data_IF_396368976627
#
_entry.id   IF_396368976627
#
_cell.length_a   1.000
_cell.length_b   1.000
_cell.length_c   1.000
_cell.angle_alpha   90.00
_cell.angle_beta   90.00
_cell.angle_gamma   90.00
#
_symmetry.space_group_name_H-M   'P 1'
#
loop_
_entity.id
_entity.type
_entity.pdbx_description
1 polymer ?
#
# COMPACT_ATOMS: atom_id res chain seq x y z
N UNK A 1 11.20 55.25 33.17
CA UNK A 1 9.98 54.60 32.81
C UNK A 1 9.90 54.31 31.16
N UNK A 2 10.52 53.52 30.95
CA UNK A 2 11.03 53.92 28.87
C UNK A 2 10.45 52.22 28.62
N UNK A 3 9.41 52.40 27.79
CA UNK A 3 8.91 51.60 26.96
C UNK A 3 9.55 51.58 25.58
N UNK A 4 9.80 49.94 25.57
CA UNK A 4 10.67 49.17 24.52
C UNK A 4 9.92 48.71 23.40
N UNK A 5 9.44 49.67 22.11
CA UNK A 5 8.53 48.94 20.91
C UNK A 5 10.05 47.76 20.74
N UNK A 6 8.81 46.46 20.60
CA UNK A 6 9.22 44.93 19.74
C UNK A 6 8.73 45.30 18.82
N UNK A 7 9.39 45.72 17.22
CA UNK A 7 9.47 45.60 16.03
C UNK A 7 8.99 44.15 15.19
N UNK A 8 8.30 43.67 15.00
CA UNK A 8 8.08 42.44 14.22
C UNK A 8 8.93 42.25 12.87
N UNK A 9 9.52 41.21 13.03
CA UNK A 9 10.52 40.69 11.95
C UNK A 9 9.45 40.43 10.82
N UNK A 10 9.02 40.76 9.83
CA UNK A 10 8.73 40.15 8.74
C UNK A 10 9.69 39.30 7.73
N UNK A 11 9.24 37.70 8.03
CA UNK A 11 10.07 37.02 7.07
C UNK A 11 9.94 37.22 6.12
N UNK A 12 10.68 37.45 4.72
CA UNK A 12 9.96 37.65 3.29
C UNK A 12 10.07 36.76 2.92
N UNK A 13 9.65 35.99 2.34
CA UNK A 13 9.61 34.63 1.89
C UNK A 13 9.90 34.79 0.27
N UNK A 14 10.79 34.77 -0.17
CA UNK A 14 11.83 35.15 -1.66
C UNK A 14 11.28 34.12 -2.53
N UNK A 15 10.30 34.10 -3.36
CA UNK A 15 10.11 32.80 -4.26
C UNK A 15 11.11 33.27 -5.54
N UNK A 16 11.45 32.53 -6.00
CA UNK A 16 12.81 32.82 -6.67
C UNK A 16 11.74 32.31 -8.26
N UNK A 17 11.65 33.53 -8.80
CA UNK A 17 11.16 32.83 -10.46
C UNK A 17 12.24 32.56 -11.45
N UNK A 18 12.47 31.53 -11.49
CA UNK A 18 13.55 31.10 -12.85
C UNK A 18 12.83 31.76 -14.19
N UNK A 19 13.22 32.34 -14.67
CA UNK A 19 13.09 33.06 -15.81
C UNK A 19 12.09 32.58 -17.37
N UNK A 20 11.09 32.16 -17.29
CA UNK A 20 10.45 31.23 -18.33
C UNK A 20 10.95 32.25 -19.61
N UNK A 21 11.08 32.02 -20.54
CA UNK A 21 11.15 33.02 -21.76
C UNK A 21 8.99 33.30 -21.95
N UNK A 22 9.32 34.60 -22.42
CA UNK A 22 8.12 35.31 -22.71
C UNK A 22 7.41 34.30 -23.87
N UNK A 23 6.39 33.66 -23.53
CA UNK A 23 5.91 32.96 -24.74
C UNK A 23 4.25 31.94 -24.30
N UNK A 24 5.07 31.46 -23.03
CA UNK A 24 3.75 30.42 -22.73
C UNK A 24 3.80 30.36 -21.16
N UNK A 25 2.62 30.60 -20.64
CA UNK A 25 2.12 30.70 -19.29
C UNK A 25 2.41 29.38 -19.28
N UNK A 26 2.45 28.72 -18.08
CA UNK A 26 2.48 27.24 -17.35
C UNK A 26 1.38 26.72 -18.04
N UNK A 27 1.16 25.25 -18.48
CA UNK A 27 0.69 24.78 -18.47
C UNK A 27 -0.26 24.20 -17.38
N UNK A 28 -1.58 23.66 -17.09
CA UNK A 28 -1.96 22.95 -16.17
C UNK A 28 -1.19 21.95 -15.02
N UNK A 29 -0.69 20.91 -16.38
CA UNK A 29 0.33 20.13 -15.99
C UNK A 29 1.50 20.47 -15.22
N UNK A 30 1.96 21.18 -15.69
CA UNK A 30 3.14 22.33 -15.02
C UNK A 30 2.97 22.22 -13.51
N UNK A 31 1.81 23.14 -13.56
CA UNK A 31 1.29 23.28 -12.24
C UNK A 31 0.75 22.20 -10.90
N UNK A 32 0.71 21.50 -11.88
CA UNK A 32 -0.06 20.23 -11.59
C UNK A 32 1.30 19.06 -10.60
N UNK A 33 2.23 19.27 -11.21
CA UNK A 33 3.32 18.53 -10.82
C UNK A 33 4.43 19.20 -9.88
N UNK A 34 4.16 20.23 -9.71
CA UNK A 34 4.65 21.78 -8.81
C UNK A 34 3.96 20.94 -7.64
N UNK A 35 2.92 21.22 -7.50
CA UNK A 35 1.83 21.01 -6.22
C UNK A 35 1.83 19.49 -5.58
N UNK A 36 1.98 18.67 -6.11
CA UNK A 36 2.05 16.98 -5.76
C UNK A 36 3.29 16.91 -4.99
N UNK A 37 4.52 17.48 -5.67
CA UNK A 37 5.90 17.28 -4.85
C UNK A 37 6.00 17.93 -3.81
N UNK A 38 4.96 19.82 -3.85
CA UNK A 38 5.40 20.53 -2.41
C UNK A 38 4.46 19.80 -1.58
N UNK A 39 3.36 19.15 -1.70
CA UNK A 39 2.38 18.22 -0.75
C UNK A 39 2.96 17.02 -0.23
N UNK A 40 3.56 16.33 -1.17
CA UNK A 40 4.53 15.25 -0.78
C UNK A 40 5.44 15.44 0.46
N UNK A 41 6.04 16.84 0.27
CA UNK A 41 7.02 17.13 1.05
C UNK A 41 6.51 17.50 2.97
N UNK A 42 4.96 18.08 2.45
CA UNK A 42 4.21 18.95 3.99
C UNK A 42 3.65 17.93 4.90
N UNK A 43 3.58 16.98 3.82
CA UNK A 43 2.62 15.78 4.84
C UNK A 43 3.28 14.62 5.54
N UNK A 44 4.77 14.83 5.26
CA UNK A 44 4.95 13.26 5.73
C UNK A 44 4.51 12.22 6.12
N UNK A 45 3.85 12.09 5.76
CA UNK A 45 3.01 10.79 5.42
C UNK A 45 3.42 9.93 4.09
N UNK A 46 4.22 10.38 3.35
CA UNK A 46 4.82 9.46 2.09
C UNK A 46 5.67 9.36 2.75
N UNK A 47 5.73 7.85 3.66
CA UNK A 47 7.12 7.17 3.57
C UNK A 47 8.05 7.44 2.43
N UNK A 48 8.65 8.38 2.29
CA UNK A 48 9.68 9.23 0.98
C UNK A 48 10.58 7.72 1.21
N UNK A 49 11.03 6.93 0.37
CA UNK A 49 11.48 5.67 0.48
C UNK A 49 13.11 7.04 0.15
N UNK A 50 13.79 6.28 0.82
CA UNK A 50 15.33 6.90 1.00
C UNK A 50 15.98 6.45 -0.78
N UNK A 51 16.33 7.40 -1.67
CA UNK A 51 16.55 7.12 -3.13
C UNK A 51 17.95 6.50 -2.55
N UNK A 52 17.71 5.20 -2.81
CA UNK A 52 18.94 4.12 -2.77
C UNK A 52 20.59 4.92 -3.18
N UNK A 53 20.50 5.87 -2.91
CA UNK A 53 21.34 6.69 -3.43
C UNK A 53 22.34 7.17 -2.41
N UNK A 54 22.04 7.76 -1.09
CA UNK A 54 22.40 8.58 0.29
C UNK A 54 22.95 7.55 1.38
N UNK A 55 23.55 6.41 1.11
CA UNK A 55 24.20 5.61 2.04
C UNK A 55 25.36 6.08 1.26
N UNK A 56 26.33 6.77 2.15
CA UNK A 56 27.63 6.79 2.33
C UNK A 56 28.30 7.01 0.85
N UNK A 57 29.25 8.30 1.27
CA UNK A 57 29.66 9.58 0.23
C UNK A 57 30.76 8.94 -0.86
N UNK A 58 30.73 8.55 -1.86
CA UNK A 58 31.28 7.77 -2.61
C UNK A 58 30.01 9.10 -4.24
N UNK A 59 31.04 9.50 -4.88
CA UNK A 59 31.04 10.12 -5.91
C UNK A 59 30.28 9.03 -7.17
N UNK A 60 29.19 9.06 -7.02
CA UNK A 60 28.60 7.79 -8.44
C UNK A 60 28.97 9.10 -9.47
N UNK A 61 29.42 8.54 -10.63
CA UNK A 61 29.98 8.84 -11.31
C UNK A 61 28.75 8.19 -12.33
N UNK A 62 27.59 8.64 -12.45
CA UNK A 62 26.28 8.35 -13.07
C UNK A 62 26.82 8.80 -14.53
N UNK A 63 27.58 7.79 -15.28
CA UNK A 63 28.21 7.31 -16.76
C UNK A 63 25.67 7.56 -17.58
N UNK A 64 25.89 7.76 -18.66
CA UNK A 64 24.56 7.47 -19.00
C UNK A 64 24.29 5.96 -18.99
N UNK A 65 22.95 6.18 -18.10
CA UNK A 65 22.24 4.68 -17.50
C UNK A 65 22.55 4.03 -19.14
N UNK A 66 23.18 3.25 -19.27
CA UNK A 66 22.56 2.21 -20.51
C UNK A 66 21.23 1.36 -20.14
N UNK A 67 20.47 1.79 -20.64
CA UNK A 67 19.59 1.26 -20.83
C UNK A 67 19.71 -0.07 -21.54
N UNK A 68 19.25 -1.29 -20.29
CA UNK A 68 19.45 -2.79 -20.62
C UNK A 68 18.38 -2.85 -21.21
N UNK A 69 18.45 -3.07 -23.09
CA UNK A 69 17.87 -3.71 -24.15
C UNK A 69 16.91 -4.97 -23.41
N UNK A 70 15.63 -4.87 -22.68
CA UNK A 70 15.12 -6.33 -22.65
C UNK A 70 15.03 -7.04 -23.68
N UNK A 71 15.59 -8.40 -23.64
CA UNK A 71 15.65 -9.16 -24.66
C UNK A 71 14.07 -9.38 -25.23
N UNK A 72 14.26 -9.02 -26.81
CA UNK A 72 13.26 -9.35 -27.71
C UNK A 72 12.66 -10.89 -27.46
N UNK A 73 11.28 -10.86 -26.77
CA UNK A 73 10.42 -12.55 -26.90
C UNK A 73 10.13 -12.21 -27.77
N UNK A 74 9.92 -13.87 -27.87
CA UNK A 74 8.32 -14.36 -28.98
C UNK A 74 7.20 -13.81 -27.91
N UNK A 75 6.41 -13.27 -29.13
CA UNK A 75 4.88 -12.88 -29.13
C UNK A 75 3.97 -14.10 -28.10
N UNK A 76 4.76 -15.27 -28.32
CA UNK A 76 4.36 -16.33 -27.87
C UNK A 76 4.00 -16.95 -26.34
N UNK A 77 5.04 -16.42 -25.48
CA UNK A 77 5.79 -16.59 -24.21
C UNK A 77 5.63 -15.52 -23.16
N UNK A 78 5.15 -14.23 -23.29
CA UNK A 78 4.84 -13.10 -23.10
C UNK A 78 5.87 -11.90 -22.98
N UNK A 79 6.43 -10.99 -22.37
CA UNK A 79 7.09 -9.72 -22.69
C UNK A 79 6.19 -8.44 -22.52
N UNK A 80 6.44 -7.60 -23.43
CA UNK A 80 6.20 -6.08 -22.95
C UNK A 80 4.93 -6.16 -23.80
N UNK A 81 3.72 -6.10 -23.23
CA UNK A 81 2.57 -6.48 -23.63
C UNK A 81 1.33 -5.08 -23.10
N UNK A 82 0.65 -4.32 -23.91
CA UNK A 82 -0.26 -3.78 -23.51
C UNK A 82 -1.67 -4.12 -22.48
N UNK A 83 -2.14 -3.68 -21.89
CA UNK A 83 -3.63 -4.39 -20.98
C UNK A 83 -4.41 -4.67 -21.98
N UNK A 84 -5.41 -5.51 -21.54
CA UNK A 84 -6.53 -6.42 -22.54
C UNK A 84 -7.87 -4.87 -22.27
N UNK A 85 -8.12 -3.90 -20.96
CA UNK A 85 -8.50 -3.28 -20.91
C UNK A 85 -7.69 -2.19 -19.78
N UNK A 86 -7.97 -1.03 -20.27
CA UNK A 86 -7.52 0.26 -19.53
C UNK A 86 -8.90 1.05 -19.24
N UNK A 87 -8.84 1.24 -17.84
CA UNK A 87 -10.33 1.96 -17.73
C UNK A 87 -9.12 3.77 -17.70
N UNK A 88 -9.49 4.89 -18.24
CA UNK A 88 -8.87 5.82 -17.98
C UNK A 88 -9.78 6.36 -17.07
N UNK A 89 -9.47 7.01 -16.02
CA UNK A 89 -9.67 8.02 -14.88
C UNK A 89 -9.28 9.62 -15.16
N UNK A 90 -9.67 10.13 -15.21
CA UNK A 90 -9.19 12.14 -15.66
C UNK A 90 -8.24 12.54 -14.39
N UNK A 91 -8.37 11.80 -13.05
CA UNK A 91 -7.54 12.21 -11.96
C UNK A 91 -6.67 11.25 -11.35
N UNK A 92 -6.17 9.66 -12.13
CA UNK A 92 -6.28 9.13 -11.50
C UNK A 92 -4.64 9.12 -10.20
N UNK A 93 -5.09 8.32 -8.86
CA UNK A 93 -4.33 8.48 -7.93
C UNK A 93 -4.78 7.22 -7.02
N UNK A 94 -4.72 6.11 -7.81
CA UNK A 94 -5.49 5.12 -6.63
C UNK A 94 -4.36 3.78 -6.24
N UNK A 95 -4.11 3.99 -4.76
CA UNK A 95 -3.76 3.00 -3.89
C UNK A 95 -3.97 1.58 -3.44
N UNK A 96 -5.56 1.80 -3.18
CA UNK A 96 -5.77 0.69 -3.24
C UNK A 96 -6.40 -0.58 -4.25
N UNK A 97 -7.54 -1.40 -4.65
CA UNK A 97 -8.04 -2.23 -5.77
C UNK A 97 -8.41 -3.53 -5.00
N UNK A 98 -9.91 -3.38 -4.97
CA UNK A 98 -10.68 -4.58 -4.34
C UNK A 98 -11.58 -5.09 -5.34
N UNK A 99 -11.91 -6.34 -5.56
CA UNK A 99 -12.52 -7.12 -6.45
C UNK A 99 -13.91 -7.72 -6.33
N UNK A 100 -14.47 -7.99 -7.08
CA UNK A 100 -16.38 -8.60 -6.70
C UNK A 100 -16.15 -9.63 -7.74
N UNK A 101 -15.50 -10.92 -7.86
CA UNK A 101 -15.42 -11.46 -9.33
C UNK A 101 -17.54 -12.27 -9.15
N UNK A 102 -18.05 -12.00 -8.19
CA UNK A 102 -19.72 -12.74 -8.29
C UNK A 102 -20.63 -11.34 -9.16
N UNK A 103 -20.35 -10.13 -8.68
CA UNK A 103 -20.84 -8.94 -9.08
C UNK A 103 -20.54 -8.63 -10.18
N UNK A 104 -19.29 -8.79 -10.34
CA UNK A 104 -18.20 -8.38 -11.47
C UNK A 104 -17.92 -6.86 -11.97
N UNK A 105 -17.75 -6.65 -10.23
CA UNK A 105 -16.90 -5.33 -9.64
C UNK A 105 -16.35 -4.95 -9.61
N UNK A 106 -15.04 -3.95 -9.98
CA UNK A 106 -13.74 -3.63 -8.98
C UNK A 106 -13.69 -2.20 -8.37
N UNK A 107 -13.56 -2.10 -7.09
CA UNK A 107 -13.47 -0.69 -6.63
C UNK A 107 -11.88 -0.51 -6.14
N UNK A 108 -12.04 0.75 -6.29
CA UNK A 108 -10.53 1.68 -5.89
C UNK A 108 -10.61 2.56 -5.11
N UNK A 109 -10.23 2.81 -4.16
CA UNK A 109 -9.53 4.00 -3.24
C UNK A 109 -9.17 5.06 -4.55
N UNK A 110 -9.07 6.39 -4.36
CA UNK A 110 -8.52 7.40 -4.97
C UNK A 110 -7.63 7.99 -3.38
N UNK A 111 -6.66 8.23 -3.00
CA UNK A 111 -6.49 9.38 -1.87
C UNK A 111 -6.11 10.41 -2.11
N UNK A 112 -6.47 11.24 -3.21
CA UNK A 112 -6.04 12.56 -3.55
C UNK A 112 -7.55 13.27 -3.62
N UNK A 113 -8.47 12.73 -4.14
CA UNK A 113 -9.86 13.08 -4.22
C UNK A 113 -10.98 12.87 -2.84
N UNK A 114 -10.09 11.94 -2.09
CA UNK A 114 -10.62 10.97 -0.87
C UNK A 114 -11.81 10.66 -1.18
N UNK A 115 -11.38 9.18 -2.58
CA UNK A 115 -13.19 9.15 -3.07
C UNK A 115 -13.08 7.20 -2.83
N UNK A 116 -13.81 6.59 -3.03
CA UNK A 116 -13.84 5.34 -3.38
C UNK A 116 -14.52 5.22 -5.09
N UNK A 117 -14.38 4.64 -5.60
CA UNK A 117 -14.92 4.20 -7.34
C UNK A 117 -14.51 3.02 -7.68
N UNK A 118 -15.78 2.64 -8.04
CA UNK A 118 -16.38 1.39 -8.30
C UNK A 118 -16.93 1.52 -9.78
N UNK A 119 -16.24 0.29 -10.61
CA UNK A 119 -16.68 -0.52 -12.23
C UNK A 119 -16.96 -1.17 -12.21
N UNK A 120 -17.48 -1.22 -13.66
CA UNK A 120 -17.93 -3.17 -13.75
C UNK A 120 -16.70 -3.00 -14.35
N UNK A 121 -16.31 -4.79 -13.93
CA UNK A 121 -15.11 -5.42 -13.76
C UNK A 121 -14.67 -5.62 -15.63
N UNK A 122 -15.41 -5.05 -16.24
CA UNK A 122 -15.39 -5.14 -18.07
C UNK A 122 -15.34 -3.57 -18.69
N UNK A 123 -14.84 -2.93 -17.75
CA UNK A 123 -15.47 -1.86 -18.06
C UNK A 123 -13.79 -1.21 -18.71
N UNK A 124 -13.81 -0.45 -19.10
CA UNK A 124 -12.66 0.59 -20.22
C UNK A 124 -12.67 -0.19 -21.51
N UNK A 125 -11.58 -0.13 -22.28
CA UNK A 125 -11.36 -0.64 -23.75
C UNK A 125 -9.57 -0.30 -23.59
N UNK A 126 -9.04 -1.19 -24.90
CA UNK A 126 -7.61 -1.32 -25.06
C UNK A 126 -7.27 -0.08 -26.04
N UNK A 127 -7.52 1.17 -26.43
CA UNK A 127 -7.87 2.03 -27.73
C UNK A 127 -8.50 3.31 -27.23
N UNK A 128 -9.24 2.85 -26.34
CA UNK A 128 -10.09 4.08 -25.93
C UNK A 128 -9.46 5.20 -25.03
N UNK A 129 -8.97 6.40 -25.29
CA UNK A 129 -8.49 7.60 -24.35
C UNK A 129 -9.80 8.30 -23.99
N UNK A 130 -10.63 8.42 -23.98
CA UNK A 130 -11.99 8.96 -23.09
C UNK A 130 -11.76 7.65 -22.13
N UNK A 131 -12.27 9.15 -21.09
CA UNK A 131 -12.27 8.45 -19.60
C UNK A 131 -13.85 7.75 -19.04
N UNK A 132 -13.43 6.65 -18.80
CA UNK A 132 -14.28 5.71 -18.27
C UNK A 132 -15.43 6.06 -17.25
N UNK A 133 -16.40 6.40 -17.09
CA UNK A 133 -17.90 6.59 -16.04
C UNK A 133 -17.62 5.37 -15.31
N UNK A 134 -17.26 5.80 -13.94
CA UNK A 134 -17.51 5.20 -12.60
C UNK A 134 -18.78 4.62 -12.53
N UNK A 135 -19.07 3.35 -12.56
CA UNK A 135 -20.77 3.41 -11.97
C UNK A 135 -20.79 3.54 -10.53
N UNK A 136 -19.81 3.73 -9.93
CA UNK A 136 -20.13 4.37 -8.42
C UNK A 136 -18.88 5.53 -8.34
N UNK A 137 -19.15 6.69 -7.98
CA UNK A 137 -18.17 7.55 -7.47
C UNK A 137 -18.91 8.08 -5.71
N UNK A 138 -17.88 7.72 -4.63
CA UNK A 138 -18.46 8.05 -3.24
C UNK A 138 -17.48 8.97 -2.88
N UNK A 139 -17.96 10.50 -3.08
CA UNK A 139 -16.59 11.30 -2.53
C UNK A 139 -17.57 12.38 -1.67
N UNK A 140 -17.22 13.27 -1.06
CA UNK A 140 -17.63 14.22 -0.43
C UNK A 140 -17.49 14.06 1.07
N UNK A 141 -17.90 15.77 1.91
CA UNK A 141 -17.58 15.77 3.65
C UNK A 141 -18.43 14.69 4.31
N UNK A 142 -19.74 14.65 3.83
CA UNK A 142 -20.45 13.37 4.79
C UNK A 142 -19.96 11.42 4.36
N UNK A 143 -19.30 11.86 3.64
CA UNK A 143 -18.81 10.06 3.51
C UNK A 143 -17.78 10.07 4.74
N UNK A 144 -17.41 10.02 4.93
CA UNK A 144 -15.78 10.38 5.75
C UNK A 144 -14.73 9.73 4.96
N UNK A 145 -14.74 9.46 4.07
CA UNK A 145 -13.52 9.07 3.35
C UNK A 145 -12.14 10.08 3.16
N UNK A 146 -11.26 9.57 3.89
CA UNK A 146 -10.21 10.26 4.23
C UNK A 146 -8.91 9.86 3.28
N UNK A 147 -7.53 9.59 4.03
CA UNK A 147 -6.65 8.73 3.52
C UNK A 147 -7.08 7.54 3.33
N UNK A 148 -8.15 6.69 2.27
CA UNK A 148 -8.32 5.27 1.90
C UNK A 148 -7.04 4.89 1.76
N UNK A 149 -6.51 4.01 2.75
CA UNK A 149 -4.90 2.97 2.67
C UNK A 149 -5.76 2.00 2.04
N UNK A 150 -6.40 1.14 3.00
CA UNK A 150 -6.79 -0.65 2.34
C UNK A 150 -8.60 -0.38 2.08
N UNK A 151 -8.55 -1.43 1.21
CA UNK A 151 -10.07 -1.64 0.65
C UNK A 151 -10.23 -2.98 0.72
N UNK A 152 -11.89 -3.33 1.01
CA UNK A 152 -12.34 -4.53 0.45
C UNK A 152 -13.45 -4.27 0.32
N UNK A 153 -13.69 -5.67 0.08
CA UNK A 153 -15.49 -6.12 -1.12
C UNK A 153 -16.19 -7.23 -0.32
N UNK A 154 -17.04 -7.00 0.37
CA UNK A 154 -18.25 -8.07 0.75
C UNK A 154 -18.70 -8.44 -0.11
N UNK A 155 -19.07 -9.44 -1.47
CA UNK A 155 -20.24 -9.83 -1.83
C UNK A 155 -20.92 -10.14 -1.43
N UNK A 156 -21.22 -10.93 -0.43
CA UNK A 156 -22.15 -11.55 0.41
C UNK A 156 -23.50 -10.77 0.76
N UNK A 157 -22.63 -9.28 1.49
CA UNK A 157 -23.49 -8.56 2.01
C UNK A 157 -23.19 -7.44 1.09
N UNK A 158 -23.05 -7.36 0.06
CA UNK A 158 -22.54 -6.38 -0.58
C UNK A 158 -22.12 -4.99 -0.03
N UNK A 159 -21.40 -4.95 0.39
CA UNK A 159 -20.16 -3.69 1.18
C UNK A 159 -19.39 -3.63 0.67
N UNK A 160 -19.15 -2.49 0.85
CA UNK A 160 -17.35 -1.50 0.54
C UNK A 160 -16.88 -1.26 1.99
N UNK A 161 -15.99 -1.75 1.70
CA UNK A 161 -14.87 -1.14 2.98
C UNK A 161 -13.85 -0.39 2.87
N UNK A 162 -13.22 0.68 4.01
CA UNK A 162 -12.13 1.14 3.31
C UNK A 162 -11.77 2.19 4.85
N UNK A 163 -10.50 1.78 4.92
CA UNK A 163 -9.77 2.51 6.42
C UNK A 163 -9.06 3.65 5.98
N UNK A 164 -9.08 4.32 6.40
CA UNK A 164 -8.54 5.71 6.56
C UNK A 164 -7.04 5.96 7.34
N UNK A 165 -5.96 5.94 6.74
CA UNK A 165 -4.71 6.10 7.27
C UNK A 165 -4.39 7.56 8.10
N UNK A 166 -4.15 7.84 8.92
CA UNK A 166 -3.55 9.70 9.30
C UNK A 166 -4.72 10.60 9.38
N UNK A 167 -6.05 11.05 8.72
CA UNK A 167 -6.48 11.73 8.81
C UNK A 167 -7.90 11.95 9.33
N UNK A 168 -8.28 10.62 9.37
CA UNK A 168 -9.34 9.71 9.97
C UNK A 168 -9.35 8.49 10.61
N UNK A 169 -9.49 8.33 11.79
CA UNK A 169 -9.57 6.78 12.38
C UNK A 169 -10.69 6.35 12.60
N UNK A 170 -10.99 6.02 11.06
CA UNK A 170 -12.39 5.14 10.75
C UNK A 170 -12.20 4.48 9.57
N UNK A 171 -13.08 3.54 9.85
CA UNK A 171 -13.30 2.40 9.03
C UNK A 171 -14.47 3.07 8.69
N UNK A 172 -14.93 3.22 7.34
CA UNK A 172 -16.03 3.31 6.65
C UNK A 172 -16.47 2.14 5.84
N UNK A 173 -18.07 2.12 5.97
CA UNK A 173 -18.43 0.99 5.25
C UNK A 173 -19.99 1.64 4.50
N UNK A 174 -19.59 1.02 2.59
CA UNK A 174 -21.39 1.50 2.26
C UNK A 174 -21.79 0.64 1.43
N UNK A 175 -23.19 0.44 1.26
CA UNK A 175 -23.25 -0.20 0.28
C UNK A 175 -23.26 -0.18 -0.86
N UNK A 176 -23.40 -1.23 -1.77
CA UNK A 176 -23.05 -1.43 -3.09
C UNK A 176 -23.65 -0.16 -3.71
N UNK A 177 -24.90 0.11 -3.81
CA UNK A 177 -25.53 1.26 -4.91
C UNK A 177 -25.10 2.74 -3.83
N UNK A 178 -24.25 2.75 -2.64
CA UNK A 178 -24.01 4.63 -2.32
C UNK A 178 -23.35 5.14 -3.74
N UNK A 179 -23.81 6.12 -3.24
CA UNK A 179 -22.96 7.47 -4.91
C UNK A 179 -23.09 8.71 -3.61
N UNK A 180 -22.07 9.54 -3.88
CA UNK A 180 -21.95 11.24 -4.10
C UNK A 180 -21.39 11.26 -2.79
N UNK A 181 -21.54 12.11 -2.27
CA UNK A 181 -21.73 12.93 -0.89
C UNK A 181 -23.07 12.16 0.32
N UNK A 182 -22.19 11.04 0.36
CA UNK A 182 -23.71 10.04 1.27
C UNK A 182 -22.73 9.56 2.86
N UNK A 183 -23.35 9.73 3.80
CA UNK A 183 -23.28 9.06 4.87
C UNK A 183 -22.86 7.74 4.68
N UNK A 184 -22.09 6.88 6.10
CA UNK A 184 -21.53 5.92 5.19
C UNK A 184 -22.67 4.38 6.48
N UNK A 185 -23.38 3.59 5.41
CA UNK A 185 -23.80 2.59 6.18
C UNK A 185 -23.65 2.06 7.89
N UNK A 186 -22.45 2.12 7.79
CA UNK A 186 -21.44 2.04 9.18
C UNK A 186 -20.37 2.83 9.29
N UNK A 187 -19.79 3.08 10.15
CA UNK A 187 -18.60 4.32 10.43
C UNK A 187 -18.20 3.12 11.67
N UNK A 188 -16.99 2.75 11.96
CA UNK A 188 -16.34 2.48 13.15
C UNK A 188 -15.06 2.92 13.31
N UNK A 189 -14.77 3.82 14.48
CA UNK A 189 -13.72 4.23 14.90
C UNK A 189 -11.98 2.97 15.34
N UNK A 190 -11.26 3.19 14.22
CA UNK A 190 -10.00 2.15 14.54
C UNK A 190 -9.21 2.69 15.00
N UNK A 191 -8.16 2.45 15.36
CA UNK A 191 -6.63 2.44 15.81
C UNK A 191 -6.05 3.64 15.04
N UNK A 192 -5.49 4.89 15.45
CA UNK A 192 -4.71 5.91 14.21
C UNK A 192 -3.78 4.97 13.80
N UNK A 193 -3.40 5.32 12.66
CA UNK A 193 -2.42 4.46 11.31
C UNK A 193 -2.73 3.28 11.25
N UNK A 194 -4.01 2.55 11.16
CA UNK A 194 -4.17 1.56 10.30
C UNK A 194 -4.43 2.00 9.24
N UNK A 195 -3.54 0.70 8.41
CA UNK A 195 -3.32 0.22 7.34
C UNK A 195 -3.64 -0.43 6.37
N UNK A 196 -3.59 -1.86 6.39
CA UNK A 196 -3.97 -2.89 5.55
C UNK A 196 -5.67 -3.50 6.28
N UNK A 197 -5.74 -4.66 5.32
CA UNK A 197 -7.25 -4.68 5.60
C UNK A 197 -7.31 -6.02 4.79
N UNK A 198 -7.28 -7.01 5.95
CA UNK A 198 -7.29 -8.58 5.17
C UNK A 198 -8.41 -9.30 6.01
N UNK A 199 -9.69 -8.72 4.88
CA UNK A 199 -11.03 -9.69 5.36
C UNK A 199 -10.93 -11.29 5.10
N UNK A 200 -11.38 -11.65 5.92
CA UNK A 200 -11.36 -13.12 6.56
C UNK A 200 -13.52 -13.29 6.01
N UNK A 201 -13.89 -13.89 4.98
CA UNK A 201 -15.21 -13.68 4.50
C UNK A 201 -15.70 -15.24 5.54
N UNK A 202 -14.87 -16.14 5.62
CA UNK A 202 -15.61 -17.17 6.26
C UNK A 202 -15.79 -17.15 7.40
N UNK A 203 -14.97 -16.46 8.38
CA UNK A 203 -14.96 -16.37 9.56
C UNK A 203 -15.54 -14.65 10.23
N UNK A 204 -16.38 -13.90 9.03
CA UNK A 204 -17.26 -12.80 9.29
C UNK A 204 -16.17 -11.80 10.27
N UNK A 205 -14.97 -11.66 9.73
CA UNK A 205 -14.15 -10.98 10.83
C UNK A 205 -13.61 -10.28 9.80
N UNK A 206 -12.50 -9.07 9.84
CA UNK A 206 -11.42 -7.85 9.21
C UNK A 206 -10.58 -8.07 10.08
N UNK A 207 -8.93 -7.83 9.86
CA UNK A 207 -7.97 -7.67 9.85
C UNK A 207 -7.47 -6.44 9.62
N UNK A 208 -6.95 -5.65 10.85
CA UNK A 208 -6.27 -4.05 10.36
C UNK A 208 -5.31 -4.19 10.86
N UNK A 209 -3.83 -4.10 10.24
CA UNK A 209 -2.39 -3.65 10.69
C UNK A 209 -2.26 -2.25 11.00
N UNK A 210 -2.00 -2.21 11.90
CA UNK A 210 -1.82 -0.37 12.30
C UNK A 210 -0.14 -0.33 12.91
N UNK A 211 0.43 1.00 12.39
CA UNK A 211 1.58 0.97 12.09
C UNK A 211 2.22 1.15 13.85
N UNK A 212 2.33 2.67 14.03
CA UNK A 212 3.06 3.12 15.08
C UNK A 212 2.71 2.46 16.44
N UNK A 213 1.59 2.29 16.49
CA UNK A 213 1.20 1.02 18.02
C UNK A 213 1.45 -0.24 17.65
N UNK A 214 2.32 -0.55 16.50
CA UNK A 214 2.77 -2.24 16.50
C UNK A 214 1.80 -2.94 16.56
N UNK A 215 0.83 -3.04 15.95
CA UNK A 215 -0.38 -3.97 16.59
C UNK A 215 -1.20 -4.32 14.90
N UNK A 216 -1.75 -5.20 15.42
CA UNK A 216 -2.78 -5.43 14.54
C UNK A 216 -4.28 -5.62 15.70
N UNK A 217 -5.50 -5.43 14.70
CA UNK A 217 -6.96 -5.57 15.45
C UNK A 217 -7.80 -6.24 14.62
N UNK A 218 -8.39 -7.32 15.44
CA UNK A 218 -9.42 -7.89 14.27
C UNK A 218 -10.66 -7.52 15.16
N UNK A 219 -11.57 -6.94 14.48
CA UNK A 219 -13.04 -7.08 14.33
C UNK A 219 -13.79 -7.92 13.72
N UNK A 220 -14.97 -7.71 14.22
CA UNK A 220 -16.19 -8.52 13.36
C UNK A 220 -16.79 -7.48 12.45
N UNK A 221 -17.19 -8.21 10.83
CA UNK A 221 -17.51 -7.78 9.70
C UNK A 221 -18.60 -6.35 10.25
N UNK A 222 -19.51 -6.37 11.29
CA UNK A 222 -20.57 -6.04 11.00
C UNK A 222 -20.26 -5.00 12.25
N UNK A 223 -18.80 -4.54 12.53
CA UNK A 223 -18.73 -3.63 13.42
C UNK A 223 -19.00 -2.08 13.52
N UNK A 224 -19.35 -1.95 14.48
CA UNK A 224 -19.57 0.31 14.33
C UNK A 224 -19.38 1.01 15.57
N UNK A 225 -19.24 2.22 15.13
CA UNK A 225 -19.03 3.56 16.11
C UNK A 225 -17.55 2.98 17.03
N UNK A 226 -18.05 2.80 18.39
CA UNK A 226 -17.11 2.15 19.33
C UNK A 226 -17.40 0.96 19.46
N UNK A 227 -17.52 -0.14 18.94
CA UNK A 227 -17.20 -1.76 18.89
C UNK A 227 -16.04 -1.67 19.55
N UNK A 228 -15.30 -2.46 20.44
CA UNK A 228 -14.27 -3.10 20.72
C UNK A 228 -13.56 -4.05 19.25
N UNK A 229 -12.17 -4.14 19.60
CA UNK A 229 -12.19 -5.22 18.52
C UNK A 229 -12.23 -6.49 19.25
N UNK A 230 -12.52 -7.66 18.46
CA UNK A 230 -12.71 -8.78 19.00
C UNK A 230 -11.38 -9.31 19.41
N UNK A 231 -10.02 -9.20 19.12
CA UNK A 231 -9.08 -9.56 19.05
C UNK A 231 -8.22 -8.22 18.74
N UNK A 232 -6.56 -7.99 20.11
CA UNK A 232 -5.87 -7.11 19.68
C UNK A 232 -4.54 -7.67 19.95
N UNK A 233 -3.57 -7.79 19.40
CA UNK A 233 -2.33 -8.20 19.36
C UNK A 233 -1.37 -6.91 19.40
N UNK A 234 -0.92 -6.93 20.41
CA UNK A 234 -0.37 -5.88 20.85
C UNK A 234 0.72 -6.51 21.89
N UNK A 235 2.12 -5.91 22.23
CA UNK A 235 3.36 -5.85 23.08
C UNK A 235 4.35 -5.68 22.75
N UNK A 236 5.17 -6.17 24.05
CA UNK A 236 6.48 -6.34 23.23
C UNK A 236 7.35 -7.82 22.79
N UNK A 237 6.06 -8.75 23.50
CA UNK A 237 6.59 -9.92 22.90
C UNK A 237 5.84 -10.24 21.29
N UNK A 238 5.40 -9.40 20.52
CA UNK A 238 4.96 -9.87 19.39
C UNK A 238 5.55 -9.46 18.55
N UNK A 239 6.47 -8.69 18.46
CA UNK A 239 8.13 -8.88 17.44
C UNK A 239 7.44 -7.49 16.33
N UNK A 240 6.26 -7.00 16.38
CA UNK A 240 6.21 -6.09 15.72
C UNK A 240 6.80 -5.15 15.43
N UNK A 241 6.60 -3.89 14.39
CA UNK A 241 7.55 -3.24 14.40
C UNK A 241 7.35 -2.14 12.78
N UNK A 242 6.32 -1.64 13.40
CA UNK A 242 5.68 -0.73 12.03
C UNK A 242 4.59 -1.64 10.99
N UNK A 243 3.94 -2.73 11.17
CA UNK A 243 2.99 -3.30 10.29
C UNK A 243 2.77 -3.05 9.18
N UNK A 244 2.44 -2.96 7.84
CA UNK A 244 2.15 -2.67 6.77
C UNK A 244 1.28 -3.51 6.77
N UNK A 245 1.82 -4.58 5.31
CA UNK A 245 1.24 -5.64 4.56
C UNK A 245 0.37 -6.54 5.74
N UNK A 246 -0.60 -6.81 5.36
CA UNK A 246 -1.36 -8.22 6.97
C UNK A 246 -2.38 -8.72 5.39
N UNK A 247 -2.21 -10.22 5.91
CA UNK A 247 -2.88 -11.15 4.98
C UNK A 247 -3.29 -12.42 6.05
N UNK A 248 -4.61 -12.83 5.99
CA UNK A 248 -5.63 -13.73 6.82
C UNK A 248 -5.34 -14.71 6.20
N UNK A 249 -4.70 -16.07 6.57
CA UNK A 249 -4.79 -17.54 5.97
C UNK A 249 -5.80 -18.22 6.44
N UNK A 250 -7.32 -18.04 5.76
CA UNK A 250 -8.47 -18.74 6.58
C UNK A 250 -8.07 -20.30 6.36
N UNK A 251 -7.36 -21.03 5.89
CA UNK A 251 -7.06 -22.32 5.08
C UNK A 251 -6.38 -22.71 6.66
N UNK A 252 -5.12 -22.10 6.47
CA UNK A 252 -4.31 -22.56 8.20
C UNK A 252 -4.15 -21.58 9.61
N UNK A 253 -5.36 -20.73 9.33
CA UNK A 253 -6.03 -19.55 10.76
C UNK A 253 -4.23 -19.00 11.10
N UNK A 254 -4.16 -18.20 10.05
CA UNK A 254 -2.93 -17.68 10.82
C UNK A 254 -2.97 -16.12 9.74
N UNK A 255 -2.83 -15.50 10.75
CA UNK A 255 -2.23 -13.95 10.48
C UNK A 255 -0.81 -14.14 10.03
N UNK A 256 -0.37 -13.49 8.62
CA UNK A 256 1.20 -12.97 8.13
C UNK A 256 0.60 -11.38 7.98
N UNK A 257 2.11 -10.79 8.99
CA UNK A 257 2.16 -9.76 8.51
C UNK A 257 3.57 -9.18 8.14
N UNK A 258 4.01 -8.17 7.25
CA UNK A 258 5.16 -7.62 6.77
C UNK A 258 5.27 -6.88 7.91
N UNK A 259 6.53 -6.37 8.31
CA UNK A 259 7.24 -5.40 9.27
C UNK A 259 8.22 -4.57 8.94
N UNK A 260 8.09 -3.22 8.76
CA UNK A 260 9.09 -2.27 8.45
C UNK A 260 10.39 -2.35 9.14
N UNK A 261 10.12 -2.28 10.63
CA UNK A 261 11.21 -2.66 11.68
C UNK A 261 11.61 -0.68 12.26
N UNK A 262 10.33 0.10 11.46
CA UNK A 262 10.82 1.36 12.24
C UNK A 262 9.52 1.25 13.87
N UNK A 263 10.21 0.66 15.25
CA UNK A 263 9.64 0.33 16.18
C UNK A 263 9.80 1.53 17.08
N UNK A 264 8.37 1.68 17.46
CA UNK A 264 8.43 2.71 18.71
C UNK A 264 7.42 2.26 19.87
N UNK A 265 8.23 2.50 20.83
CA UNK A 265 7.45 2.03 22.61
C UNK A 265 5.73 1.99 22.22
N UNK A 266 5.52 1.31 22.47
CA UNK A 266 3.92 1.34 23.13
C UNK A 266 3.42 1.97 24.03
N UNK A 267 4.81 1.92 25.44
CA UNK A 267 4.73 2.95 26.31
C UNK A 267 4.12 4.42 25.64
N UNK A 268 5.02 4.64 24.87
CA UNK A 268 4.61 6.20 24.10
C UNK A 268 3.15 6.82 23.72
N UNK A 269 2.60 5.48 23.77
CA UNK A 269 0.71 5.49 23.18
C UNK A 269 0.20 4.75 24.52
N UNK A 270 -0.21 6.20 24.91
CA UNK A 270 -0.78 5.82 26.59
C UNK A 270 -2.50 5.76 26.10
N UNK A 271 -2.89 5.82 24.79
CA UNK A 271 -4.36 5.18 24.69
C UNK A 271 -4.46 4.69 23.25
N UNK A 272 -4.54 3.64 22.83
CA UNK A 272 -5.05 3.17 21.66
C UNK A 272 -6.14 2.05 21.95
N UNK A 273 -7.04 2.38 22.52
CA UNK A 273 -8.15 1.45 22.48
C UNK A 273 -8.75 1.91 21.15
N UNK A 274 -9.75 1.45 20.49
CA UNK A 274 -11.20 2.04 19.51
C UNK A 274 -12.18 2.89 20.61
N UNK A 275 -11.74 2.91 21.80
CA UNK A 275 -12.75 3.66 22.67
C UNK A 275 -11.96 5.18 22.76
N UNK A 276 -10.58 4.56 22.47
CA UNK A 276 -10.24 6.19 22.95
C UNK A 276 -9.62 7.29 21.41
N UNK A 277 -10.62 6.70 20.32
CA UNK A 277 -10.05 7.42 19.09
C UNK A 277 -10.97 8.71 19.58
N UNK A 278 -11.58 9.08 20.29
CA UNK A 278 -12.13 10.68 20.53
C UNK A 278 -11.52 11.16 21.72
N UNK A 279 -10.51 10.56 22.62
CA UNK A 279 -9.78 11.68 23.54
C UNK A 279 -8.50 11.45 23.02
N UNK A 280 -8.12 10.58 22.19
CA UNK A 280 -6.56 10.31 21.55
C UNK A 280 -6.32 11.83 20.31
N UNK A 281 -7.95 12.56 19.96
CA UNK A 281 -7.59 13.48 19.17
C UNK A 281 -7.33 14.78 20.38
N UNK A 282 -7.80 14.27 21.17
CA UNK A 282 -7.52 15.80 22.20
C UNK A 282 -5.98 15.94 23.35
N UNK A 283 -5.51 14.78 23.28
CA UNK A 283 -4.30 14.49 24.04
C UNK A 283 -3.55 14.63 22.61
N UNK A 284 -3.30 14.39 21.55
CA UNK A 284 -2.34 14.83 20.50
C UNK A 284 -1.87 16.41 20.09
N UNK A 285 -2.70 17.23 21.16
CA UNK A 285 -1.95 18.80 20.78
C UNK A 285 -1.02 18.82 21.75
N UNK A 286 -0.51 18.02 22.91
CA UNK A 286 0.63 17.98 23.89
C UNK A 286 1.22 16.96 23.46
N UNK A 287 2.44 16.62 22.71
CA UNK A 287 3.40 16.17 23.00
C UNK A 287 3.33 14.71 22.65
N UNK A 288 2.80 13.96 22.01
CA UNK A 288 2.33 12.57 21.94
C UNK A 288 3.36 12.05 19.94
N UNK A 289 3.86 13.26 20.23
CA UNK A 289 5.48 13.05 18.93
C UNK A 289 6.59 13.51 19.49
N UNK A 290 7.15 13.07 20.75
CA UNK A 290 8.05 13.06 20.94
C UNK A 290 9.19 12.36 20.05
N UNK A 291 9.79 13.16 19.57
CA UNK A 291 10.79 12.22 18.53
C UNK A 291 12.31 12.24 19.49
N UNK A 292 12.20 12.74 20.29
CA UNK A 292 13.20 11.73 21.71
C UNK A 292 12.50 10.67 22.40
N UNK A 293 11.66 10.51 21.99
CA UNK A 293 11.33 9.51 23.07
C UNK A 293 11.27 7.72 22.60
N UNK A 294 12.86 7.99 21.75
CA UNK A 294 13.50 6.37 21.42
C UNK A 294 12.54 5.41 20.67
N UNK A 295 12.07 6.38 19.14
CA UNK A 295 11.99 5.23 18.24
C UNK A 295 13.45 4.86 17.69
N UNK A 296 13.17 3.33 17.48
CA UNK A 296 14.57 2.60 16.83
C UNK A 296 13.75 1.74 15.53
N UNK A 297 15.38 1.71 15.04
CA UNK A 297 14.98 1.09 13.76
C UNK A 297 15.32 -0.48 14.15
N UNK A 298 14.41 -1.36 14.06
CA UNK A 298 14.97 -3.05 14.15
C UNK A 298 14.84 -3.69 12.96
N UNK A 299 15.59 -4.76 12.70
CA UNK A 299 15.26 -5.49 11.84
C UNK A 299 13.89 -6.00 11.05
N UNK A 300 13.81 -5.49 9.97
CA UNK A 300 12.52 -5.91 9.10
C UNK A 300 12.04 -7.35 8.75
N UNK A 301 11.29 -7.68 9.20
CA UNK A 301 10.43 -9.10 9.33
C UNK A 301 8.94 -9.61 8.98
N UNK A 302 8.67 -10.97 8.58
CA UNK A 302 7.60 -11.09 8.56
C UNK A 302 7.52 -11.93 10.03
N UNK A 303 6.33 -11.71 10.58
CA UNK A 303 5.48 -12.39 11.53
C UNK A 303 4.21 -13.09 11.32
N UNK A 304 3.82 -14.03 11.89
CA UNK A 304 2.75 -14.72 11.50
C UNK A 304 1.97 -15.10 12.99
N UNK A 305 0.61 -15.25 13.07
CA UNK A 305 0.11 -15.77 14.30
C UNK A 305 -1.00 -16.76 14.10
N UNK A 306 -1.67 -17.08 15.03
CA UNK A 306 -2.63 -18.28 15.27
C UNK A 306 -4.10 -16.81 14.86
N UNK A 307 -4.77 -17.30 14.36
CA UNK A 307 -6.19 -16.57 13.55
C UNK A 307 -6.72 -15.73 14.76
N UNK A 308 -6.56 -16.57 16.08
CA UNK A 308 -7.17 -16.39 17.20
C UNK A 308 -6.41 -15.70 18.29
N UNK A 309 -5.13 -15.28 17.83
CA UNK A 309 -4.26 -14.96 19.01
C UNK A 309 -4.79 -13.61 19.39
N UNK A 310 -4.58 -12.91 20.57
CA UNK A 310 -4.98 -11.69 21.10
C UNK A 310 -4.13 -11.39 22.78
N UNK A 311 -3.90 -9.93 22.53
CA UNK A 311 -3.07 -9.80 23.88
C UNK A 311 -1.67 -9.63 23.15
N UNK A 312 -0.18 -9.69 24.41
CA UNK A 312 0.79 -9.70 24.15
C UNK A 312 1.28 -11.33 23.75
N UNK A 313 1.09 -11.32 22.54
CA UNK A 313 1.86 -13.23 22.30
C UNK A 313 3.06 -13.46 21.39
N UNK A 314 3.56 -14.15 21.78
CA UNK A 314 4.84 -14.58 20.86
C UNK A 314 4.00 -14.94 19.57
N UNK A 315 4.75 -14.67 18.17
CA UNK A 315 4.14 -15.07 16.99
C UNK A 315 4.64 -16.55 17.07
N UNK A 316 3.69 -17.34 16.05
CA UNK A 316 4.13 -18.64 16.13
C UNK A 316 5.17 -19.12 15.03
N UNK A 317 5.54 -17.91 14.33
CA UNK A 317 6.80 -17.87 13.71
C UNK A 317 6.94 -16.11 13.33
N UNK A 318 9.00 -15.98 13.42
CA UNK A 318 9.35 -14.77 12.89
C UNK A 318 10.25 -15.23 12.02
N UNK A 319 10.15 -14.49 10.61
CA UNK A 319 11.28 -14.48 9.56
C UNK A 319 11.93 -13.24 9.27
N UNK A 320 13.19 -13.25 10.10
CA UNK A 320 14.24 -12.10 10.40
C UNK A 320 15.62 -12.52 10.57
N UNK A 321 16.46 -11.70 10.15
CA UNK A 321 17.86 -11.71 10.21
C UNK A 321 18.26 -11.43 8.95
N UNK A 322 19.97 -11.26 8.76
CA UNK A 322 20.46 -11.11 7.73
C UNK A 322 20.36 -12.39 6.81
N UNK A 323 20.21 -13.33 6.82
CA UNK A 323 20.16 -14.77 5.92
C UNK A 323 18.35 -14.17 5.53
N UNK A 324 17.60 -13.92 5.96
CA UNK A 324 16.36 -13.86 5.35
C UNK A 324 15.94 -12.62 4.21
N UNK A 325 17.44 -12.07 4.26
CA UNK A 325 17.11 -10.14 3.12
C UNK A 325 15.91 -10.00 2.81
N UNK A 326 15.55 -9.35 4.03
CA UNK A 326 14.47 -9.11 4.14
C UNK A 326 14.23 -7.19 4.66
N UNK A 327 13.96 -6.82 3.78
CA UNK A 327 14.27 -4.83 3.35
C UNK A 327 13.12 -4.49 3.51
N UNK A 328 12.58 -3.55 4.20
CA UNK A 328 11.11 -3.36 3.59
C UNK A 328 10.17 -3.22 3.18
N UNK A 329 9.23 -4.66 3.48
CA UNK A 329 8.78 -5.28 2.87
C UNK A 329 7.32 -4.93 2.95
N UNK A 330 6.66 -4.16 1.81
CA UNK A 330 5.35 -3.76 1.61
C UNK A 330 4.27 -5.45 1.63
N UNK A 331 4.09 -5.42 0.75
CA UNK A 331 2.78 -6.28 0.03
C UNK A 331 3.20 -7.78 0.57
N UNK A 332 2.20 -8.68 1.14
CA UNK A 332 2.69 -10.16 1.36
C UNK A 332 1.25 -10.67 0.43
N UNK A 333 1.57 -11.98 -0.05
CA UNK A 333 0.81 -13.11 -0.18
C UNK A 333 0.98 -14.13 0.14
N UNK A 334 0.15 -15.43 0.73
CA UNK A 334 0.18 -16.90 0.90
C UNK A 334 -0.52 -17.18 -0.34
N UNK A 335 0.30 -18.58 -0.94
CA UNK A 335 0.41 -19.86 -1.74
C UNK A 335 -0.47 -20.52 -0.62
N UNK A 336 -1.27 -20.79 -0.31
CA UNK A 336 -1.81 -21.70 0.17
C UNK A 336 -1.96 -23.11 -0.20
N UNK A 337 -1.99 -23.17 -1.27
CA UNK A 337 -1.56 -24.52 -2.34
C UNK A 337 -0.26 -25.37 -2.03
N UNK A 338 0.80 -24.57 -2.22
CA UNK A 338 2.34 -24.66 -2.62
C UNK A 338 2.59 -24.29 -1.02
N UNK A 339 1.83 -23.78 0.43
CA UNK A 339 2.62 -23.46 1.64
C UNK A 339 4.12 -22.47 1.27
N UNK A 340 3.67 -21.54 0.96
CA UNK A 340 4.45 -20.44 0.22
C UNK A 340 3.89 -18.92 0.77
N UNK A 341 4.99 -18.14 1.59
CA UNK A 341 4.95 -16.92 1.85
C UNK A 341 5.84 -15.79 0.56
N UNK A 342 5.08 -14.78 0.21
CA UNK A 342 5.41 -13.78 -1.43
C UNK A 342 5.76 -12.86 -0.44
N UNK A 343 6.78 -12.33 -0.28
CA UNK A 343 7.15 -10.65 -0.09
C UNK A 343 7.36 -9.98 -0.87
N UNK A 344 6.30 -8.66 -0.97
CA UNK A 344 7.28 -7.98 -2.14
C UNK A 344 8.39 -7.12 -1.36
N UNK A 345 9.55 -7.09 -1.57
CA UNK A 345 10.83 -7.01 -0.96
C UNK A 345 11.29 -5.57 -1.09
N UNK A 346 10.53 -4.54 -0.91
CA UNK A 346 10.74 -2.87 -1.62
C UNK A 346 12.00 -2.25 -1.45
N UNK A 347 12.71 -2.31 -0.31
CA UNK A 347 14.08 -1.88 -0.15
C UNK A 347 15.26 -2.44 -0.48
N UNK A 348 15.02 -3.50 -1.27
CA UNK A 348 16.36 -4.16 -1.89
C UNK A 348 15.60 -4.65 -3.14
N UNK A 349 14.66 -4.03 -4.19
CA UNK A 349 14.08 -4.31 -5.41
C UNK A 349 14.38 -6.17 -5.86
N UNK A 350 13.73 -6.54 -4.96
CA UNK A 350 13.04 -7.94 -4.46
C UNK A 350 11.74 -8.55 -4.68
N UNK A 351 11.15 -9.80 -4.74
CA UNK A 351 10.44 -10.46 -4.30
C UNK A 351 10.97 -11.56 -3.58
N UNK A 352 10.98 -12.19 -2.52
CA UNK A 352 11.08 -12.89 -1.55
C UNK A 352 10.41 -14.22 -1.47
N UNK A 353 10.47 -15.63 -1.61
CA UNK A 353 9.00 -16.28 -1.44
C UNK A 353 10.39 -17.23 -0.31
N UNK A 354 9.07 -17.59 0.98
CA UNK A 354 9.50 -18.58 2.03
C UNK A 354 8.44 -19.79 2.11
N UNK A 355 9.12 -20.36 2.59
CA UNK A 355 8.23 -21.39 2.73
C UNK A 355 7.40 -20.86 4.57
N UNK A 356 6.11 -21.38 4.07
CA UNK A 356 5.03 -20.65 4.88
C UNK A 356 5.39 -20.93 6.80
N UNK A 357 6.38 -22.19 6.95
CA UNK A 357 6.34 -22.92 8.24
C UNK A 357 7.80 -22.40 8.22
N UNK A 358 8.30 -21.38 7.64
CA UNK A 358 9.76 -20.38 7.94
C UNK A 358 10.07 -19.94 9.13
N UNK A 359 10.83 -19.96 10.09
CA UNK A 359 11.17 -19.51 10.82
C UNK A 359 12.39 -19.23 11.78
N UNK A 360 13.11 -17.97 11.66
CA UNK A 360 14.19 -17.57 12.43
C UNK A 360 14.96 -16.82 11.52
N UNK A 361 16.07 -17.14 11.27
CA UNK A 361 17.08 -16.33 10.33
C UNK A 361 17.20 -17.23 9.18
N UNK A 362 16.37 -17.73 8.59
CA UNK A 362 17.04 -18.42 7.66
C UNK A 362 16.77 -18.09 5.88
N UNK A 363 17.41 -18.25 5.13
CA UNK A 363 17.14 -18.11 3.62
C UNK A 363 15.61 -17.94 3.04
N UNK A 364 15.43 -17.31 2.28
CA UNK A 364 14.94 -17.64 1.06
C UNK A 364 14.51 -18.87 0.25
N UNK A 365 13.57 -19.39 0.29
CA UNK A 365 13.90 -20.72 -0.90
C UNK A 365 13.70 -20.09 -2.26
N UNK A 366 13.53 -18.55 -2.53
CA UNK A 366 13.61 -18.14 -3.82
C UNK A 366 13.64 -16.86 -3.45
N UNK A 367 14.71 -16.57 -4.21
CA UNK A 367 15.00 -14.98 -4.24
C UNK A 367 14.49 -14.33 -5.65
N UNK A 368 13.84 -13.51 -6.20
CA UNK A 368 13.78 -12.68 -7.68
C UNK A 368 14.01 -11.61 -8.00
N UNK A 369 15.72 -10.96 -8.29
CA UNK A 369 16.24 -10.07 -7.96
C UNK A 369 17.19 -9.88 -9.21
N UNK A 370 17.59 -8.55 -9.36
CA UNK A 370 18.71 -8.44 -10.65
C UNK A 370 18.06 -7.57 -11.68
N UNK A 371 18.86 -7.15 -12.50
CA UNK A 371 18.84 -6.13 -13.74
C UNK A 371 17.51 -6.68 -14.64
N UNK A 372 17.90 -8.15 -15.00
CA UNK A 372 16.58 -8.94 -15.73
C UNK A 372 15.00 -8.92 -15.24
N UNK A 373 15.16 -8.76 -14.23
CA UNK A 373 14.04 -8.84 -13.46
C UNK A 373 13.39 -7.59 -13.88
N UNK A 374 13.52 -6.50 -13.82
CA UNK A 374 13.14 -5.09 -13.72
C UNK A 374 12.33 -4.85 -12.62
N UNK A 375 12.68 -5.29 -11.63
CA UNK A 375 11.53 -4.93 -10.21
C UNK A 375 12.21 -3.94 -9.52
N UNK A 376 11.88 -2.82 -9.36
CA UNK A 376 12.22 -1.47 -8.69
C UNK A 376 10.83 -1.11 -7.57
N UNK A 377 11.35 -1.01 -6.80
CA UNK A 377 10.12 -0.64 -5.37
C UNK A 377 8.75 -1.40 -5.21
N UNK A 378 8.85 -2.80 -5.50
CA UNK A 378 7.59 -3.26 -5.65
C UNK A 378 7.07 -3.47 -4.06
N UNK A 379 5.32 -3.21 -4.51
CA UNK A 379 4.56 -2.44 -3.69
C UNK A 379 4.00 -3.84 -2.70
N UNK A 380 3.32 -4.34 -4.00
CA UNK A 380 2.01 -5.40 -4.00
C UNK A 380 2.33 -6.90 -4.94
N UNK A 381 2.21 -7.33 -4.25
CA UNK A 381 2.11 -8.89 -5.03
C UNK A 381 0.94 -9.93 -4.83
N UNK A 382 0.70 -10.41 -5.97
CA UNK A 382 -0.44 -11.36 -5.78
C UNK A 382 -0.04 -12.67 -6.44
N UNK A 383 -0.18 -14.16 -6.10
CA UNK A 383 -0.26 -15.38 -6.64
C UNK A 383 -1.70 -16.07 -7.04
N UNK A 384 -1.28 -16.68 -8.31
CA UNK A 384 -2.72 -17.29 -8.83
C UNK A 384 -2.23 -18.08 -10.07
N UNK A 385 -2.54 -19.24 -10.52
CA UNK A 385 -2.59 -19.76 -11.61
C UNK A 385 -0.61 -20.28 -11.86
N UNK A 386 -0.05 -20.34 -11.02
CA UNK A 386 1.27 -20.89 -10.82
C UNK A 386 2.06 -19.56 -11.12
N UNK A 387 1.55 -18.34 -11.37
CA UNK A 387 2.76 -16.66 -11.41
C UNK A 387 2.47 -16.15 -9.98
N UNK A 388 3.58 -15.35 -10.18
CA UNK A 388 3.67 -14.51 -8.84
C UNK A 388 3.95 -12.76 -9.95
N UNK A 389 2.98 -12.29 -9.60
CA UNK A 389 2.31 -10.75 -10.43
C UNK A 389 2.90 -10.03 -9.33
N UNK A 390 3.65 -8.67 -9.30
CA UNK A 390 4.13 -7.73 -8.54
C UNK A 390 3.52 -6.55 -9.24
N UNK A 391 3.28 -5.70 -8.47
CA UNK A 391 2.91 -4.15 -8.65
C UNK A 391 4.24 -3.37 -8.60
N UNK A 392 4.57 -2.77 -9.37
CA UNK A 392 6.24 -2.27 -10.20
C UNK A 392 6.34 -0.64 -9.57
N UNK A 393 5.66 -0.25 -8.55
CA UNK A 393 5.60 1.23 -8.08
C UNK A 393 7.32 1.77 -8.82
N UNK A 394 8.38 1.65 -8.76
CA UNK A 394 9.63 2.44 -8.98
C UNK A 394 9.96 2.63 -10.77
N UNK A 395 9.10 1.71 -11.60
CA UNK A 395 8.84 1.44 -13.23
C UNK A 395 8.20 1.57 -13.74
N UNK A 396 6.88 2.03 -12.98
CA UNK A 396 5.24 2.16 -13.77
C UNK A 396 4.97 1.15 -14.47
N UNK A 397 5.05 0.05 -13.98
CA UNK A 397 4.77 -1.42 -14.18
C UNK A 397 4.20 -2.36 -13.67
N UNK A 398 3.57 -3.92 -14.43
CA UNK A 398 3.18 -4.79 -13.34
C UNK A 398 4.15 -5.66 -14.40
N UNK A 399 4.83 -6.93 -13.18
CA UNK A 399 5.44 -7.95 -13.48
C UNK A 399 5.28 -9.11 -13.42
N UNK A 400 5.08 -10.29 -13.94
CA UNK A 400 4.63 -11.22 -14.10
C UNK A 400 5.83 -12.73 -14.03
N UNK A 401 6.14 -13.00 -12.82
CA UNK A 401 6.95 -14.14 -13.52
C UNK A 401 6.11 -15.64 -12.83
N UNK A 402 6.61 -17.08 -13.29
CA UNK A 402 6.36 -18.08 -12.90
C UNK A 402 6.94 -18.43 -11.53
N UNK A 403 6.13 -18.67 -11.15
CA UNK A 403 6.30 -19.36 -9.99
C UNK A 403 7.18 -19.86 -8.95
N UNK A 404 7.51 -20.38 -9.77
CA UNK A 404 9.39 -21.19 -9.38
C UNK A 404 10.30 -20.23 -9.64
N UNK A 405 9.93 -19.13 -10.11
CA UNK A 405 11.34 -18.26 -10.74
C UNK A 405 12.14 -17.75 -9.61
N UNK A 406 13.41 -17.38 -9.90
CA UNK A 406 14.85 -17.13 -9.04
C UNK A 406 15.85 -17.01 -9.61
N UNK A 407 16.40 -15.99 -8.71
CA UNK A 407 17.73 -15.38 -9.35
C UNK A 407 17.67 -13.69 -10.11
N UNK A 408 18.20 -13.57 -10.84
CA UNK A 408 18.39 -12.30 -11.95
C UNK A 408 17.37 -13.11 -13.18
N UNK A 409 16.28 -13.10 -13.14
CA UNK A 409 15.48 -13.75 -14.60
C UNK A 409 14.67 -12.60 -15.01
N UNK A 410 14.40 -12.74 -16.42
CA UNK A 410 13.69 -11.89 -16.83
C UNK A 410 11.71 -12.50 -16.87
N UNK A 411 10.96 -10.98 -16.46
CA UNK A 411 9.75 -11.34 -15.79
C UNK A 411 9.00 -12.50 -17.11
N UNK A 412 8.24 -13.01 -17.08
CA UNK A 412 7.47 -13.34 -18.51
C UNK A 412 6.53 -13.09 -19.46
N UNK A 413 5.93 -11.48 -18.44
CA UNK A 413 4.91 -10.56 -19.01
C UNK A 413 5.40 -9.32 -18.14
N UNK A 414 5.68 -8.20 -18.89
CA UNK A 414 5.78 -6.42 -18.30
C UNK A 414 4.32 -6.11 -18.51
N UNK A 415 3.70 -5.47 -17.47
CA UNK A 415 2.62 -5.09 -18.43
C UNK A 415 2.56 -3.76 -18.15
N UNK A 416 2.50 -3.20 -19.06
CA UNK A 416 2.71 -1.53 -19.35
C UNK A 416 2.12 -1.01 -20.43
N UNK A 417 1.28 0.34 -20.57
CA UNK A 417 0.74 1.26 -21.30
C UNK A 417 1.31 1.90 -22.52
N UNK A 418 2.87 1.11 -22.85
CA UNK A 418 3.50 2.47 -23.85
C UNK A 418 4.23 1.04 -24.22
N UNK A 419 4.76 1.27 -25.86
CA UNK A 419 5.73 0.47 -26.24
C UNK A 419 7.07 0.18 -25.66
N UNK A 420 7.78 -0.82 -25.75
CA UNK A 420 9.31 -1.13 -25.05
C UNK A 420 10.04 0.25 -25.27
N UNK A 421 10.80 0.58 -24.43
CA UNK A 421 12.04 1.39 -24.58
C UNK A 421 11.00 3.00 -24.19
N UNK A 422 9.62 3.02 -24.46
CA UNK A 422 9.08 4.29 -24.42
C UNK A 422 8.28 4.72 -22.79
N UNK A 423 8.39 5.67 -22.37
CA UNK A 423 8.06 6.24 -21.16
C UNK A 423 6.22 5.54 -20.97
N UNK A 424 6.26 5.29 -19.96
CA UNK A 424 4.53 4.95 -19.79
C UNK A 424 4.28 5.87 -18.96
N UNK A 425 3.65 6.76 -19.60
CA UNK A 425 2.76 8.48 -19.45
C UNK A 425 1.34 7.87 -18.23
N UNK A 426 1.02 6.78 -18.82
CA UNK A 426 -0.38 6.41 -18.56
C UNK A 426 -0.72 5.04 -17.81
N UNK A 427 0.71 4.77 -17.15
CA UNK A 427 0.89 3.47 -15.92
C UNK A 427 1.76 4.47 -14.96
N UNK A 428 0.50 4.92 -13.72
CA UNK A 428 1.58 5.92 -12.97
C UNK A 428 2.33 4.56 -11.65
N UNK A 429 1.93 4.97 -10.34
CA UNK A 429 2.95 4.27 -9.57
C UNK A 429 2.22 3.50 -8.85
N UNK A 430 2.20 1.95 -9.47
CA UNK A 430 1.03 0.79 -8.93
C UNK A 430 1.69 0.23 -7.59
N UNK A 431 0.47 0.81 -6.72
CA UNK A 431 0.56 0.44 -5.32
C UNK A 431 0.08 -1.02 -4.61
N UNK A 432 -0.97 -1.36 -5.73
CA UNK A 432 -2.20 -2.55 -4.99
C UNK A 432 -2.11 -3.58 -6.47
N UNK A 433 -2.42 -5.07 -6.39
CA UNK A 433 -2.77 -6.00 -7.23
C UNK A 433 -3.60 -6.51 -6.59
N UNK A 434 -4.60 -7.11 -7.72
CA UNK A 434 -5.43 -8.35 -7.54
C UNK A 434 -5.92 -8.68 -8.87
N UNK A 435 -5.93 -10.29 -8.38
CA UNK A 435 -6.09 -11.13 -9.61
C UNK A 435 -7.59 -11.75 -9.89
N UNK A 436 -7.94 -11.57 -10.67
CA UNK A 436 -9.47 -12.14 -11.18
C UNK A 436 -9.61 -13.55 -11.66
N UNK A 437 -10.00 -14.24 -10.39
CA UNK A 437 -9.83 -15.73 -10.54
C UNK A 437 -10.64 -16.34 -12.01
N UNK A 438 -12.02 -15.48 -12.22
CA UNK A 438 -13.19 -16.13 -13.15
C UNK A 438 -12.65 -15.40 -14.23
N UNK A 439 -11.95 -14.71 -14.53
CA UNK A 439 -11.35 -14.54 -16.03
C UNK A 439 -9.81 -14.08 -16.37
N UNK A 440 -9.26 -15.04 -15.43
CA UNK A 440 -7.49 -15.18 -15.50
C UNK A 440 -7.19 -13.64 -15.99
N UNK A 441 -7.37 -13.03 -14.96
CA UNK A 441 -6.79 -11.21 -15.77
C UNK A 441 -6.44 -10.58 -14.35
N UNK A 442 -5.74 -10.18 -14.40
CA UNK A 442 -4.62 -9.02 -13.06
C UNK A 442 -5.35 -7.93 -13.13
N UNK A 443 -5.58 -7.05 -12.16
CA UNK A 443 -6.01 -5.77 -12.54
C UNK A 443 -4.58 -5.17 -11.04
N UNK A 444 -4.22 -3.84 -12.03
CA UNK A 444 -2.97 -2.94 -11.16
C UNK A 444 -3.58 -1.48 -11.21
N UNK A 445 -4.05 -1.18 -10.06
CA UNK A 445 -4.48 0.28 -10.03
C UNK A 445 -3.08 0.92 -10.52
N UNK A 446 -3.38 2.46 -10.66
CA UNK A 446 -2.40 3.20 -10.81
C UNK A 446 -2.75 4.64 -10.49
#
# INVERSE_FOLDING_TARGET
MRRRLVTPIAVALGVWLVGVPAGRGPSVEDIFVATTEAAAEADGSLCLMPDAGDAVGGRSVVGPAQQLAIPERSDTEGGDIPPVRMVVDPYPSFNGVALDTTNDLVMMSDTNRKSLLTYDRTAGSRTSKQAATARQQIMGPDTGVGFAAGVAMDPVHRELFTVNNDVEDRLVVFDYDARGNVNPKRLLYVPHQSWGIAFAPKRDVMALSVQTPNMFVVFRRDAKKFDPPIRSVRGPKTGMADPHGIYFDETHNEIVVANHGNYRPAELITSYTAYDARESRQERTGNAFDESAGGRFVPSSVTVYDGDANGDVTPLRTIQGPRAQIDWPMGIAVDEINNEIIVANNGDNSVLVFPRTASGDVPPKRVIRGPLTGIKGPMGTAIAKGEIWVANFGDHTALVFPRLAAGNVAPRRILRNAPAGKETSGFGNPYAIAYDTKRSEVLVPN
#
